data_IF_588309838553
#
_entry.id   IF_588309838553
#
_cell.length_a   1.000
_cell.length_b   1.000
_cell.length_c   1.000
_cell.angle_alpha   90.00
_cell.angle_beta   90.00
_cell.angle_gamma   90.00
#
_symmetry.space_group_name_H-M   'P 1'
#
loop_
_entity.id
_entity.type
_entity.pdbx_description
1 polymer ?
#
# COMPACT_ATOMS: atom_id res chain seq x y z
N UNK A 1 35.87 -77.89 -33.13
CA UNK A 1 36.41 -77.72 -31.67
C UNK A 1 36.44 -75.90 -31.67
N UNK A 2 36.35 -75.40 -30.78
CA UNK A 2 36.28 -74.06 -30.62
C UNK A 2 35.00 -72.72 -31.12
N UNK A 3 34.50 -72.21 -30.47
CA UNK A 3 34.86 -71.90 -29.78
C UNK A 3 33.31 -70.29 -29.43
N UNK A 4 32.74 -70.41 -28.07
CA UNK A 4 31.36 -69.18 -28.04
C UNK A 4 31.43 -68.46 -28.43
N UNK A 5 30.20 -67.39 -28.69
CA UNK A 5 29.96 -66.16 -28.85
C UNK A 5 28.81 -65.69 -28.22
N UNK A 6 28.21 -64.84 -27.18
CA UNK A 6 27.06 -64.09 -26.33
C UNK A 6 26.04 -63.63 -27.34
N UNK A 7 24.36 -63.80 -26.80
CA UNK A 7 23.26 -63.65 -27.39
C UNK A 7 22.47 -61.35 -26.52
N UNK A 8 22.54 -60.97 -27.34
CA UNK A 8 21.32 -60.17 -27.60
C UNK A 8 20.56 -60.09 -28.61
N UNK A 9 18.97 -60.16 -28.28
CA UNK A 9 18.11 -59.37 -29.62
C UNK A 9 16.83 -58.11 -29.40
N UNK A 10 16.81 -57.30 -30.27
CA UNK A 10 16.04 -56.39 -29.89
C UNK A 10 14.60 -56.52 -30.72
N UNK A 11 14.03 -55.82 -30.01
CA UNK A 11 12.27 -56.27 -30.28
C UNK A 11 11.77 -54.65 -31.31
N UNK A 12 10.46 -54.99 -31.48
CA UNK A 12 9.69 -53.88 -32.73
C UNK A 12 8.89 -52.92 -32.58
N UNK A 13 8.65 -52.58 -33.78
CA UNK A 13 7.48 -51.23 -34.24
C UNK A 13 6.00 -52.18 -34.15
N UNK A 14 5.31 -51.23 -33.71
CA UNK A 14 3.88 -51.10 -34.20
C UNK A 14 3.55 -49.88 -34.42
N UNK A 15 3.27 -49.12 -35.95
CA UNK A 15 2.38 -47.82 -36.20
C UNK A 15 1.33 -48.19 -36.27
N UNK A 16 0.51 -47.33 -36.64
CA UNK A 16 -1.35 -46.70 -37.14
C UNK A 16 -1.83 -45.46 -36.10
N UNK A 17 -2.10 -44.10 -36.27
CA UNK A 17 -2.70 -43.57 -37.81
C UNK A 17 -2.66 -42.03 -37.62
N UNK A 18 -1.67 -41.56 -38.48
CA UNK A 18 -2.39 -40.58 -39.41
C UNK A 18 -3.07 -39.14 -38.46
N UNK A 19 -2.88 -38.14 -39.41
CA UNK A 19 -3.31 -36.48 -39.13
C UNK A 19 -2.95 -35.71 -37.62
N UNK A 20 -2.40 -34.18 -37.45
CA UNK A 20 -2.40 -32.84 -38.37
C UNK A 20 -0.62 -32.93 -37.81
N UNK A 21 -0.31 -32.70 -38.90
CA UNK A 21 1.15 -31.90 -39.46
C UNK A 21 0.31 -30.54 -39.27
N UNK A 22 1.34 -29.92 -39.33
CA UNK A 22 2.70 -29.13 -39.63
C UNK A 22 3.21 -27.80 -39.21
N UNK A 23 4.43 -27.21 -38.67
CA UNK A 23 4.85 -25.81 -38.45
C UNK A 23 5.07 -24.91 -37.57
N UNK A 24 6.10 -24.40 -36.54
CA UNK A 24 7.47 -24.81 -37.10
C UNK A 24 8.04 -24.34 -35.80
N UNK A 25 8.83 -25.54 -35.30
CA UNK A 25 10.11 -25.32 -34.53
C UNK A 25 10.99 -25.08 -35.51
N UNK A 26 11.83 -23.88 -35.11
CA UNK A 26 13.17 -23.52 -35.17
C UNK A 26 13.31 -22.50 -35.68
N UNK A 27 14.34 -21.20 -34.60
CA UNK A 27 15.60 -20.59 -34.73
C UNK A 27 15.52 -19.10 -34.04
N UNK A 28 16.22 -19.57 -33.07
CA UNK A 28 17.31 -18.63 -32.48
C UNK A 28 16.53 -17.48 -31.12
N UNK A 29 17.14 -17.05 -29.68
CA UNK A 29 17.09 -16.41 -29.90
C UNK A 29 16.96 -15.99 -28.11
N UNK A 30 18.08 -15.83 -27.00
CA UNK A 30 18.24 -15.34 -25.57
C UNK A 30 17.23 -15.92 -24.84
N UNK A 31 17.62 -16.81 -23.81
CA UNK A 31 16.67 -16.83 -22.57
C UNK A 31 16.93 -15.58 -22.02
N UNK A 32 15.54 -15.01 -21.77
CA UNK A 32 15.63 -13.78 -20.75
C UNK A 32 14.77 -14.12 -19.64
N UNK A 33 15.05 -14.14 -18.58
CA UNK A 33 14.49 -14.12 -17.20
C UNK A 33 13.80 -12.95 -17.31
N UNK A 34 12.62 -12.93 -17.22
CA UNK A 34 11.22 -11.64 -17.13
C UNK A 34 11.37 -11.71 -15.75
N UNK A 35 12.39 -11.24 -14.44
CA UNK A 35 12.25 -10.77 -13.28
C UNK A 35 10.84 -10.45 -13.02
N UNK A 36 10.23 -10.89 -11.99
CA UNK A 36 9.04 -10.20 -11.45
C UNK A 36 9.14 -8.94 -11.48
N UNK A 37 7.64 -7.95 -11.78
CA UNK A 37 8.30 -6.54 -11.59
C UNK A 37 7.16 -6.67 -10.47
N UNK A 38 8.16 -5.48 -9.57
CA UNK A 38 7.50 -5.25 -7.58
C UNK A 38 5.89 -4.83 -8.15
N UNK A 39 4.91 -4.02 -7.10
CA UNK A 39 3.89 -3.34 -6.78
C UNK A 39 4.54 -2.07 -7.01
N UNK A 40 3.80 -0.51 -7.66
CA UNK A 40 3.91 0.52 -7.09
C UNK A 40 4.17 0.70 -5.95
N UNK A 41 4.63 2.15 -5.68
CA UNK A 41 4.77 3.37 -4.32
C UNK A 41 2.85 3.16 -3.89
N UNK A 42 3.36 3.17 -2.56
CA UNK A 42 2.33 4.32 -2.30
C UNK A 42 2.50 6.08 -3.21
N UNK A 43 1.39 6.00 -3.73
CA UNK A 43 0.93 7.21 -4.63
C UNK A 43 2.16 8.63 -4.51
N UNK A 44 2.80 9.05 -5.09
CA UNK A 44 3.87 9.91 -5.88
C UNK A 44 3.84 11.36 -4.74
N UNK A 45 2.33 11.09 -4.16
CA UNK A 45 2.01 12.33 -3.36
C UNK A 45 1.48 12.31 -1.67
N UNK A 46 1.36 11.45 -1.72
CA UNK A 46 0.95 11.45 -0.08
C UNK A 46 2.26 11.51 1.20
N UNK A 47 2.43 12.71 1.98
CA UNK A 47 2.61 13.13 2.64
C UNK A 47 2.58 12.66 3.93
N UNK A 48 3.74 12.63 5.09
CA UNK A 48 3.87 12.04 5.69
C UNK A 48 4.15 12.63 7.37
N UNK A 49 3.45 12.32 8.57
CA UNK A 49 4.53 13.35 9.23
C UNK A 49 4.95 12.03 9.97
N UNK A 50 5.99 11.92 10.81
CA UNK A 50 6.02 10.85 11.94
C UNK A 50 6.35 11.21 13.34
N UNK A 51 5.32 10.75 14.22
CA UNK A 51 5.48 10.95 15.54
C UNK A 51 6.31 10.33 16.61
N UNK A 52 6.63 10.58 17.47
CA UNK A 52 6.90 9.98 18.82
C UNK A 52 6.05 9.58 19.75
N UNK A 53 6.02 8.59 20.28
CA UNK A 53 5.22 8.11 21.60
C UNK A 53 5.07 8.67 22.95
N UNK A 54 6.58 8.86 22.75
CA UNK A 54 7.34 9.89 24.17
C UNK A 54 6.43 11.17 24.23
N UNK A 55 6.27 11.62 23.20
CA UNK A 55 5.70 12.81 22.98
C UNK A 55 4.66 13.23 21.67
N UNK A 56 3.57 13.24 21.70
CA UNK A 56 2.88 13.90 19.85
C UNK A 56 3.07 14.71 19.69
N UNK A 57 3.87 16.12 20.06
CA UNK A 57 3.95 17.12 20.02
C UNK A 57 5.45 17.37 19.31
N UNK A 58 5.86 16.52 18.98
CA UNK A 58 7.41 16.41 18.65
C UNK A 58 7.00 15.72 17.24
N UNK A 59 7.56 15.94 16.36
CA UNK A 59 7.48 14.93 14.78
C UNK A 59 8.90 14.98 14.14
N UNK A 60 9.22 14.32 13.71
CA UNK A 60 10.52 13.66 12.56
C UNK A 60 10.85 14.85 12.19
N UNK A 61 11.75 15.54 12.22
CA UNK A 61 12.37 16.87 11.15
C UNK A 61 13.68 16.42 10.14
N UNK A 62 14.27 17.26 9.64
CA UNK A 62 15.43 17.74 9.24
C UNK A 62 15.77 18.96 9.85
N UNK A 63 17.16 18.75 10.22
CA UNK A 63 17.48 19.90 10.82
C UNK A 63 19.14 19.85 10.81
N UNK A 64 19.94 20.69 9.81
CA UNK A 64 21.33 21.04 9.84
C UNK A 64 21.80 19.63 9.73
N UNK A 65 21.17 18.97 8.33
CA UNK A 65 21.57 17.51 7.51
C UNK A 65 21.72 16.09 8.11
N UNK A 66 20.82 16.52 9.90
CA UNK A 66 20.80 15.27 10.86
C UNK A 66 19.06 15.47 10.81
N UNK A 67 18.73 13.87 11.08
CA UNK A 67 17.19 13.23 11.38
C UNK A 67 17.05 13.61 13.67
N UNK A 68 16.13 14.46 13.58
CA UNK A 68 15.56 15.02 15.02
C UNK A 68 14.01 14.77 15.06
N UNK A 69 13.72 14.99 16.57
CA UNK A 69 12.71 15.38 17.14
C UNK A 69 12.75 17.14 17.05
N UNK A 70 11.22 17.49 16.14
CA UNK A 70 11.34 19.18 16.61
C UNK A 70 9.62 19.43 16.95
N UNK A 71 9.38 20.31 17.43
CA UNK A 71 8.24 20.50 17.58
C UNK A 71 7.10 20.80 16.14
N UNK A 72 5.71 20.40 16.53
CA UNK A 72 5.25 20.18 15.45
C UNK A 72 4.40 21.51 14.98
N UNK A 73 5.14 21.79 13.88
CA UNK A 73 4.50 22.93 12.18
C UNK A 73 4.13 22.00 11.49
N UNK A 74 2.55 22.73 11.03
CA UNK A 74 1.89 22.29 9.77
C UNK A 74 2.50 23.04 9.06
N UNK A 75 3.03 24.01 8.63
CA UNK A 75 3.91 25.24 7.63
C UNK A 75 5.40 24.55 7.27
N UNK A 76 6.02 23.68 8.19
CA UNK A 76 7.22 23.42 7.90
C UNK A 76 7.14 21.81 7.26
N UNK A 77 8.11 22.22 6.40
CA UNK A 77 8.48 21.48 4.97
C UNK A 77 9.73 20.31 5.34
N UNK A 78 10.38 21.01 5.84
CA UNK A 78 11.22 19.92 6.96
C UNK A 78 10.54 18.70 7.79
N UNK A 79 9.98 18.73 8.27
CA UNK A 79 8.71 17.93 8.86
C UNK A 79 7.73 17.02 7.87
N UNK A 80 8.17 16.95 6.15
CA UNK A 80 6.93 16.43 5.40
C UNK A 80 8.13 15.33 5.11
N UNK A 81 7.37 14.02 5.04
CA UNK A 81 7.95 12.84 5.04
C UNK A 81 6.87 12.43 3.76
N UNK A 82 7.89 11.49 2.67
CA UNK A 82 7.36 10.78 1.58
C UNK A 82 8.38 9.11 2.34
N UNK A 83 6.80 8.28 2.75
CA UNK A 83 6.82 6.67 2.65
C UNK A 83 6.96 5.77 1.39
N UNK A 84 8.22 5.87 0.47
CA UNK A 84 8.24 5.22 -0.71
C UNK A 84 8.31 3.17 -0.25
N UNK A 85 7.32 2.86 -1.04
CA UNK A 85 6.49 1.62 -0.73
C UNK A 85 7.58 0.50 -1.89
N UNK A 86 8.00 1.06 -2.97
CA UNK A 86 8.47 0.52 -4.23
C UNK A 86 8.65 -0.92 -4.04
N UNK A 87 9.74 -1.05 -2.94
CA UNK A 87 10.35 -2.19 -2.71
C UNK A 87 9.54 -3.33 -1.81
N UNK A 88 8.43 -2.90 -1.79
CA UNK A 88 7.48 -4.01 -0.29
C UNK A 88 7.34 -5.16 -0.35
N UNK A 89 7.00 -5.43 -2.22
CA UNK A 89 6.62 -7.26 -1.51
C UNK A 89 7.95 -7.84 -2.22
N UNK A 90 9.01 -7.11 -2.64
CA UNK A 90 10.44 -8.02 -2.88
C UNK A 90 11.19 -7.81 -1.86
N UNK A 91 11.25 -6.74 -1.12
CA UNK A 91 12.13 -6.80 0.30
C UNK A 91 11.08 -6.82 1.33
N UNK A 92 11.61 -7.57 2.48
CA UNK A 92 10.92 -8.22 3.95
C UNK A 92 11.53 -8.01 4.70
N UNK A 93 11.79 -7.85 5.84
CA UNK A 93 12.59 -8.36 7.25
C UNK A 93 12.47 -9.58 7.18
N UNK A 94 13.15 -10.25 8.64
CA UNK A 94 13.17 -11.52 8.97
C UNK A 94 11.91 -11.94 9.47
N UNK A 95 11.26 -11.02 9.89
CA UNK A 95 9.81 -11.40 10.65
C UNK A 95 8.96 -11.26 9.06
N UNK A 96 9.39 -10.85 8.08
CA UNK A 96 8.02 -11.32 7.13
C UNK A 96 7.77 -9.19 6.50
N UNK A 97 8.06 -8.69 7.47
CA UNK A 97 7.44 -6.88 7.04
C UNK A 97 7.96 -6.24 6.30
N UNK A 98 7.16 -5.53 5.33
CA UNK A 98 7.38 -5.38 4.22
C UNK A 98 8.30 -3.58 4.21
N UNK A 99 9.41 -3.90 3.47
CA UNK A 99 10.12 -2.78 3.34
C UNK A 99 9.74 -1.77 2.99
N UNK A 100 10.00 -0.28 3.50
CA UNK A 100 9.50 1.35 2.50
C UNK A 100 11.14 1.86 3.06
N UNK A 101 11.16 3.58 2.19
CA UNK A 101 11.84 4.47 2.56
C UNK A 101 11.30 5.49 3.03
N UNK A 102 11.66 6.24 4.30
CA UNK A 102 11.76 7.41 4.72
C UNK A 102 12.13 8.23 3.50
N UNK A 103 11.57 9.20 3.02
CA UNK A 103 12.47 10.21 2.28
C UNK A 103 11.46 11.66 2.72
N UNK A 104 12.83 12.37 2.81
CA UNK A 104 11.77 13.93 3.64
C UNK A 104 11.61 14.80 2.19
N UNK A 105 10.41 15.32 2.04
CA UNK A 105 9.74 15.82 0.93
C UNK A 105 10.89 17.16 0.49
N UNK A 106 11.26 18.01 1.63
CA UNK A 106 12.11 19.34 1.51
C UNK A 106 13.56 19.10 0.70
N UNK A 107 14.17 18.02 1.34
CA UNK A 107 15.58 17.99 1.14
C UNK A 107 15.38 16.27 -0.19
N UNK A 108 14.71 15.98 -0.32
CA UNK A 108 14.64 14.56 -1.48
C UNK A 108 15.69 13.61 -0.85
N UNK A 109 16.15 13.66 0.27
CA UNK A 109 16.96 12.71 1.06
C UNK A 109 16.29 11.80 2.33
N UNK A 110 16.90 10.69 1.40
CA UNK A 110 16.58 9.43 2.50
C UNK A 110 17.10 8.95 3.65
N UNK A 111 16.62 8.29 4.74
CA UNK A 111 16.90 8.23 6.03
C UNK A 111 17.71 6.98 5.91
N UNK A 112 19.20 6.36 6.20
CA UNK A 112 20.08 5.96 6.07
C UNK A 112 20.17 5.27 7.60
N UNK A 113 20.40 3.84 7.62
CA UNK A 113 21.24 2.95 8.77
C UNK A 113 22.35 3.67 9.15
N UNK A 114 22.62 3.96 10.25
CA UNK A 114 23.98 4.30 10.56
C UNK A 114 25.05 2.82 11.21
N UNK A 115 26.27 2.98 11.48
CA UNK A 115 27.18 2.15 11.91
C UNK A 115 26.66 1.25 12.98
N UNK A 116 25.67 1.61 13.72
CA UNK A 116 25.33 0.64 15.01
C UNK A 116 24.90 1.30 16.33
N UNK A 117 24.13 0.58 16.98
CA UNK A 117 23.64 1.23 18.05
C UNK A 117 24.04 2.60 18.25
N UNK A 118 23.72 3.57 19.23
CA UNK A 118 24.15 4.36 19.67
C UNK A 118 23.90 5.63 18.50
N UNK A 119 24.32 5.40 17.38
CA UNK A 119 24.69 6.12 16.29
C UNK A 119 23.75 6.83 15.32
N UNK A 120 23.46 8.32 15.74
CA UNK A 120 22.60 8.97 14.70
C UNK A 120 21.79 8.20 13.20
N UNK A 121 20.99 8.39 12.49
CA UNK A 121 21.06 7.60 11.32
C UNK A 121 21.15 8.72 10.66
N UNK A 122 21.34 8.79 9.27
CA UNK A 122 21.98 9.32 8.38
C UNK A 122 21.11 10.06 7.37
N UNK A 123 21.51 10.66 6.59
CA UNK A 123 20.53 11.51 5.26
C UNK A 123 21.27 11.02 3.86
N UNK A 124 20.59 10.39 2.91
CA UNK A 124 20.95 10.28 1.61
C UNK A 124 20.34 10.30 0.50
N UNK A 125 21.03 10.74 -0.90
CA UNK A 125 20.25 11.09 -1.76
C UNK A 125 19.25 9.83 -2.19
N UNK A 126 18.20 9.77 -2.54
CA UNK A 126 17.37 8.78 -2.68
C UNK A 126 17.14 8.11 -4.24
N UNK A 127 17.67 7.51 -4.39
CA UNK A 127 17.53 6.63 -5.57
C UNK A 127 16.59 5.78 -5.96
N UNK A 128 15.48 6.12 -6.54
CA UNK A 128 14.21 5.26 -6.58
C UNK A 128 14.54 4.22 -7.74
N UNK A 129 15.45 4.34 -8.55
CA UNK A 129 15.94 2.91 -9.86
C UNK A 129 16.74 1.79 -9.04
N UNK A 130 17.02 1.97 -7.73
CA UNK A 130 17.87 1.14 -7.20
C UNK A 130 17.89 0.55 -5.97
N UNK A 131 17.51 -0.88 -5.85
CA UNK A 131 17.76 -1.41 -4.41
C UNK A 131 18.60 -0.79 -3.43
N UNK A 132 18.90 -0.09 -2.57
CA UNK A 132 19.47 0.19 -1.72
C UNK A 132 19.37 -0.87 0.21
N UNK A 133 19.29 -1.45 0.01
CA UNK A 133 18.89 -2.05 1.73
C UNK A 133 18.99 -0.91 2.86
N UNK A 134 20.15 -0.39 3.01
CA UNK A 134 20.64 0.69 3.62
C UNK A 134 19.88 2.00 4.08
N UNK A 135 19.24 2.00 3.14
CA UNK A 135 17.79 3.57 3.34
C UNK A 135 16.40 2.69 3.66
N UNK A 136 16.01 1.36 3.44
CA UNK A 136 15.10 0.56 3.81
C UNK A 136 14.41 0.16 5.37
N UNK A 137 13.52 0.64 5.53
CA UNK A 137 12.77 0.69 7.18
C UNK A 137 11.82 -0.74 6.82
N UNK A 138 11.48 -1.17 7.84
CA UNK A 138 10.12 -1.84 8.28
C UNK A 138 9.42 -1.30 9.57
N UNK A 139 7.95 -1.67 9.78
CA UNK A 139 7.04 -1.25 10.60
C UNK A 139 6.72 -2.41 11.12
N UNK A 140 7.56 -2.71 12.88
CA UNK A 140 6.93 -3.70 13.40
C UNK A 140 5.41 -3.79 13.67
N UNK A 141 5.01 -4.87 14.19
CA UNK A 141 3.28 -5.00 14.53
C UNK A 141 3.03 -4.31 15.63
N UNK A 142 1.77 -3.46 15.84
CA UNK A 142 1.14 -2.01 16.49
C UNK A 142 1.71 -2.99 17.68
N UNK A 143 1.80 -1.66 18.29
CA UNK A 143 2.40 -1.61 19.84
C UNK A 143 1.34 -0.77 20.75
N UNK A 144 0.14 -0.38 19.70
CA UNK A 144 -1.16 0.31 20.40
C UNK A 144 -1.33 1.49 19.99
N UNK A 145 -2.51 1.58 19.46
CA UNK A 145 -3.24 3.18 19.40
C UNK A 145 -2.04 3.43 17.76
N UNK A 146 -1.81 2.24 16.92
CA UNK A 146 -1.15 2.56 15.66
C UNK A 146 -0.14 3.14 15.56
N UNK A 147 0.82 3.17 16.91
CA UNK A 147 2.48 3.32 16.63
C UNK A 147 3.20 1.96 16.47
N UNK A 148 4.18 2.22 15.66
CA UNK A 148 5.15 0.90 15.49
C UNK A 148 6.28 1.08 15.77
N UNK A 149 7.28 -0.03 15.81
CA UNK A 149 8.33 0.59 15.57
C UNK A 149 8.99 0.53 14.27
N UNK A 150 10.12 1.64 13.57
CA UNK A 150 10.89 1.50 12.41
C UNK A 150 12.02 0.95 12.56
N UNK A 151 12.33 -0.11 12.03
CA UNK A 151 13.56 -0.74 11.93
C UNK A 151 14.49 -0.48 10.98
N UNK A 152 15.80 -1.38 10.70
CA UNK A 152 16.44 -1.70 9.69
C UNK A 152 15.87 -2.93 9.02
N UNK A 153 15.44 -3.39 8.00
CA UNK A 153 15.09 -4.08 6.85
C UNK A 153 16.05 -5.37 7.21
N UNK A 154 17.23 -4.94 7.59
CA UNK A 154 18.29 -6.82 7.64
C UNK A 154 18.65 -6.21 9.03
N UNK A 155 18.71 -5.63 9.91
CA UNK A 155 18.69 -6.06 11.67
C UNK A 155 17.33 -5.82 11.80
N UNK A 156 16.13 -6.33 12.07
CA UNK A 156 15.12 -6.07 12.98
C UNK A 156 15.38 -5.54 14.86
N UNK A 157 16.94 -6.21 15.43
CA UNK A 157 17.00 -5.59 16.17
C UNK A 157 17.96 -4.27 16.68
N UNK A 158 17.98 -3.51 15.30
CA UNK A 158 18.33 -2.13 15.40
C UNK A 158 16.67 -1.61 14.75
N UNK A 159 16.21 -0.12 15.83
CA UNK A 159 15.35 0.64 15.06
C UNK A 159 15.58 2.04 15.61
N UNK A 160 14.76 2.88 15.08
CA UNK A 160 14.81 4.24 15.71
C UNK A 160 14.32 4.69 17.07
N UNK A 161 15.21 5.30 17.68
CA UNK A 161 15.49 5.39 19.03
C UNK A 161 15.41 7.15 19.26
N UNK A 162 14.11 8.21 19.52
CA UNK A 162 14.46 9.15 20.42
C UNK A 162 15.57 9.16 21.65
N UNK A 163 17.13 10.08 21.24
CA UNK A 163 18.06 9.21 22.06
C UNK A 163 17.64 9.99 23.50
N UNK A 164 17.66 9.38 24.33
CA UNK A 164 17.53 9.96 26.21
C UNK A 164 15.88 10.46 25.52
N UNK A 165 14.83 9.91 24.80
CA UNK A 165 13.97 10.73 25.12
C UNK A 165 12.78 10.32 25.70
N UNK A 166 13.31 9.44 26.53
CA UNK A 166 12.41 8.57 27.81
C UNK A 166 12.11 9.60 29.02
N UNK A 167 11.58 9.11 29.94
CA UNK A 167 10.63 10.41 31.20
C UNK A 167 11.75 9.80 31.93
N UNK A 168 12.63 8.89 31.81
CA UNK A 168 13.72 9.31 32.85
C UNK A 168 15.17 9.79 32.87
N UNK A 169 15.02 10.13 31.80
CA UNK A 169 16.15 11.53 30.63
C UNK A 169 15.23 12.57 30.34
N UNK A 170 14.39 12.84 30.93
CA UNK A 170 13.75 14.20 30.78
C UNK A 170 12.66 14.20 29.37
N UNK A 171 12.52 13.33 28.91
CA UNK A 171 12.15 13.09 27.40
C UNK A 171 12.11 13.49 26.64
N UNK A 172 11.60 13.78 25.17
CA UNK A 172 11.71 14.16 23.71
C UNK A 172 11.49 15.64 23.95
N UNK A 173 12.33 16.51 23.36
CA UNK A 173 12.51 18.17 23.05
C UNK A 173 12.60 18.45 21.66
N UNK A 174 12.95 19.65 21.44
CA UNK A 174 13.35 19.88 20.21
C UNK A 174 14.77 19.52 20.11
N UNK A 175 15.15 18.99 18.81
CA UNK A 175 16.54 18.88 18.62
C UNK A 175 16.84 17.47 19.40
N UNK A 176 16.21 16.78 20.09
CA UNK A 176 16.20 15.39 20.10
C UNK A 176 16.58 14.30 18.97
N UNK A 177 17.59 13.60 19.16
CA UNK A 177 18.80 12.84 17.91
C UNK A 177 17.80 11.57 17.58
N UNK A 178 17.50 11.14 16.49
CA UNK A 178 16.46 9.99 15.58
C UNK A 178 18.42 9.30 15.95
N UNK A 179 18.67 7.98 16.97
CA UNK A 179 19.96 7.40 16.32
C UNK A 179 19.27 5.56 16.51
N UNK A 180 19.90 4.49 16.02
CA UNK A 180 19.90 3.52 15.94
C UNK A 180 19.68 2.93 17.25
N UNK A 181 19.21 1.96 17.62
CA UNK A 181 19.10 1.83 19.06
C UNK A 181 18.68 0.17 19.15
N UNK A 182 18.84 -0.51 20.76
CA UNK A 182 18.01 -1.75 20.44
C UNK A 182 16.37 -1.86 20.96
N UNK A 183 15.73 -2.94 20.93
CA UNK A 183 14.28 -2.44 21.64
C UNK A 183 14.59 -2.87 23.03
N UNK A 184 13.89 -1.78 23.81
CA UNK A 184 13.93 -1.67 24.82
C UNK A 184 13.05 -1.07 25.96
N UNK A 185 11.62 -1.39 24.85
CA UNK A 185 10.50 -1.16 25.14
C UNK A 185 10.30 0.10 25.62
N UNK A 186 10.71 1.32 25.23
CA UNK A 186 10.37 2.72 25.70
C UNK A 186 9.83 3.60 24.38
N UNK A 187 8.85 4.22 25.01
CA UNK A 187 7.68 5.01 23.97
C UNK A 187 8.96 5.38 23.54
N UNK A 188 9.83 6.36 23.47
CA UNK A 188 10.73 6.69 23.19
C UNK A 188 11.35 6.00 21.43
N UNK A 189 11.00 4.98 21.48
CA UNK A 189 11.07 3.64 19.77
C UNK A 189 9.87 3.45 19.35
N UNK A 190 8.89 4.25 19.94
CA UNK A 190 7.37 3.68 18.98
C UNK A 190 6.99 5.09 18.44
N UNK A 191 6.71 4.89 17.08
CA UNK A 191 6.78 5.90 16.12
C UNK A 191 5.15 5.66 15.39
N UNK A 192 4.72 6.40 14.96
CA UNK A 192 3.11 7.02 14.26
C UNK A 192 3.61 7.51 13.16
N UNK A 193 3.60 7.04 11.80
CA UNK A 193 3.74 7.60 10.40
C UNK A 193 2.26 7.94 10.16
N UNK A 194 1.74 8.89 10.50
CA UNK A 194 0.34 9.46 9.86
C UNK A 194 0.32 10.49 8.66
N UNK A 195 -0.69 10.41 8.28
CA UNK A 195 -0.65 11.16 7.13
C UNK A 195 -1.13 12.71 7.22
N UNK A 196 -0.01 13.64 6.43
CA UNK A 196 -0.74 14.99 6.55
C UNK A 196 -1.71 16.12 6.70
N UNK A 197 -2.17 15.87 5.42
CA UNK A 197 -3.65 16.16 5.25
C UNK A 197 -4.49 16.00 6.49
N UNK A 198 -4.30 14.75 7.11
CA UNK A 198 -5.67 14.71 7.94
C UNK A 198 -5.24 15.18 9.24
N UNK A 199 -3.95 15.55 9.85
CA UNK A 199 -3.22 16.46 11.00
C UNK A 199 -3.45 18.22 10.73
N UNK A 200 -4.05 18.81 9.25
CA UNK A 200 -4.21 19.82 9.12
C UNK A 200 -6.01 20.39 9.04
N UNK A 201 -6.48 19.10 9.01
CA UNK A 201 -7.92 19.37 8.86
C UNK A 201 -8.23 19.29 10.37
N UNK A 202 -7.62 18.59 11.18
CA UNK A 202 -8.24 18.36 12.58
C UNK A 202 -7.35 19.98 13.52
N UNK A 203 -6.45 20.29 12.92
CA UNK A 203 -6.15 21.73 13.78
C UNK A 203 -6.98 22.99 13.30
N UNK A 204 -7.26 23.02 11.58
CA UNK A 204 -8.51 24.41 11.53
C UNK A 204 -9.75 24.26 11.92
N UNK A 205 -9.89 22.78 12.46
CA UNK A 205 -11.20 22.54 13.39
C UNK A 205 -11.36 23.30 14.62
N UNK A 206 -10.41 23.25 15.04
CA UNK A 206 -9.96 24.25 16.37
C UNK A 206 -10.24 22.65 17.28
N UNK A 207 -9.84 21.67 17.10
CA UNK A 207 -10.15 20.66 17.86
C UNK A 207 -8.67 20.21 18.50
N UNK A 208 -8.57 20.91 19.72
CA UNK A 208 -8.19 20.86 21.03
C UNK A 208 -7.90 18.93 20.95
N UNK A 209 -6.77 18.58 21.36
CA UNK A 209 -7.46 16.80 21.85
C UNK A 209 -7.30 17.08 23.20
N UNK A 210 -9.12 16.33 23.43
CA UNK A 210 -9.39 16.94 24.70
C UNK A 210 -10.77 16.36 24.03
N UNK A 211 -10.92 15.22 24.89
CA UNK A 211 -12.33 14.74 25.41
C UNK A 211 -13.77 14.88 24.52
N UNK A 212 -13.88 14.16 23.81
CA UNK A 212 -14.94 13.39 23.43
C UNK A 212 -15.19 12.02 22.15
N UNK A 213 -14.11 10.57 23.66
CA UNK A 213 -14.44 9.88 22.53
C UNK A 213 -15.41 8.88 22.85
N UNK A 214 -16.54 9.17 22.95
CA UNK A 214 -17.98 9.00 23.57
C UNK A 214 -18.94 9.08 22.41
N UNK A 215 -18.72 9.42 21.07
CA UNK A 215 -19.90 8.34 20.27
C UNK A 215 -18.95 7.84 19.22
N UNK A 216 -19.13 6.62 18.54
CA UNK A 216 -18.03 5.78 17.30
C UNK A 216 -16.98 5.42 17.93
N UNK A 217 -16.83 4.47 18.10
CA UNK A 217 -15.74 3.44 18.70
C UNK A 217 -14.33 4.17 17.94
N UNK A 218 -13.35 4.76 18.94
CA UNK A 218 -12.23 4.00 19.11
C UNK A 218 -11.42 3.70 17.86
N UNK A 219 -11.44 4.47 16.47
CA UNK A 219 -10.19 4.29 15.82
C UNK A 219 -10.08 5.15 14.93
N UNK A 220 -8.55 5.32 14.53
CA UNK A 220 -8.51 6.65 13.74
C UNK A 220 -9.42 7.06 13.09
N UNK A 221 -8.52 9.05 12.59
CA UNK A 221 -9.75 9.89 11.50
C UNK A 221 -9.03 9.09 10.55
N UNK A 222 -9.89 9.29 9.15
CA UNK A 222 -9.81 8.11 8.27
C UNK A 222 -9.42 9.46 6.76
N UNK A 223 -8.14 8.77 5.80
CA UNK A 223 -8.34 9.99 4.84
C UNK A 223 -9.43 9.20 3.71
N UNK A 224 -9.80 10.52 3.40
CA UNK A 224 -10.28 10.53 1.81
C UNK A 224 -9.68 10.17 0.76
N UNK A 225 -9.89 8.79 0.44
CA UNK A 225 -9.37 8.49 -1.56
C UNK A 225 -10.25 8.76 -2.09
N UNK A 226 -9.63 9.18 -3.15
CA UNK A 226 -10.66 9.05 -4.83
C UNK A 226 -9.94 7.74 -5.90
N UNK A 227 -10.99 7.05 -5.77
CA UNK A 227 -10.79 6.40 -6.91
C UNK A 227 -11.49 6.39 -8.24
N UNK A 228 -11.03 6.44 -8.88
CA UNK A 228 -10.92 6.40 -10.53
C UNK A 228 -10.64 5.54 -11.32
N UNK A 229 -11.11 5.29 -12.76
CA UNK A 229 -11.03 4.25 -14.09
C UNK A 229 -10.25 4.79 -15.26
N UNK A 230 -8.75 4.09 -15.48
CA UNK A 230 -8.34 4.67 -16.89
C UNK A 230 -9.58 5.25 -17.70
N UNK A 231 -10.46 4.15 -17.90
CA UNK A 231 -10.84 4.97 -18.61
C UNK A 231 -11.93 5.71 -19.52
N UNK A 232 -11.89 6.62 -17.78
CA UNK A 232 -12.16 8.20 -17.38
C UNK A 232 -11.69 8.71 -16.20
N UNK A 233 -10.46 9.33 -16.53
CA UNK A 233 -9.69 9.93 -15.16
C UNK A 233 -10.13 11.07 -14.73
N UNK A 234 -11.37 11.66 -15.40
CA UNK A 234 -12.10 13.01 -15.29
C UNK A 234 -13.04 12.56 -14.00
N UNK A 235 -13.51 11.25 -13.71
CA UNK A 235 -14.65 10.66 -13.48
C UNK A 235 -14.21 10.06 -12.10
N UNK A 236 -14.92 9.86 -10.91
CA UNK A 236 -14.86 9.48 -9.54
C UNK A 236 -15.70 8.12 -9.49
N UNK A 237 -15.33 7.58 -8.48
CA UNK A 237 -16.36 7.16 -7.80
C UNK A 237 -17.10 7.60 -6.73
N UNK A 238 -18.74 7.31 -6.91
CA UNK A 238 -19.64 7.74 -6.42
C UNK A 238 -20.41 6.62 -5.36
N UNK A 239 -20.91 7.24 -4.23
CA UNK A 239 -22.09 6.30 -3.56
C UNK A 239 -22.88 7.07 -4.09
N UNK A 240 -24.08 6.27 -4.82
CA UNK A 240 -25.81 6.93 -5.21
C UNK A 240 -26.58 5.97 -5.07
N UNK A 241 -28.11 5.94 -4.65
CA UNK A 241 -28.85 5.41 -4.43
C UNK A 241 -28.51 3.51 -4.10
N UNK A 242 -27.79 3.42 -2.83
CA UNK A 242 -27.81 2.23 -2.83
C UNK A 242 -26.42 1.72 -3.47
N UNK A 243 -26.04 2.04 -4.56
CA UNK A 243 -25.27 1.42 -5.46
C UNK A 243 -23.23 2.04 -5.15
N UNK A 244 -22.91 1.86 -6.41
CA UNK A 244 -21.73 2.94 -6.71
C UNK A 244 -21.49 2.96 -8.57
N UNK A 245 -21.38 3.96 -8.76
CA UNK A 245 -20.98 4.11 -10.23
C UNK A 245 -20.42 5.27 -10.23
N UNK A 246 -19.88 5.65 -11.36
CA UNK A 246 -18.56 7.26 -11.50
C UNK A 246 -19.27 7.92 -12.05
N UNK A 247 -19.19 9.22 -11.64
CA UNK A 247 -19.87 10.45 -11.73
C UNK A 247 -18.25 11.47 -12.12
N UNK A 248 -18.88 12.49 -12.55
CA UNK A 248 -17.58 13.71 -13.06
C UNK A 248 -17.07 13.93 -11.45
N UNK A 249 -15.50 14.43 -11.61
CA UNK A 249 -14.88 14.56 -10.47
C UNK A 249 -15.80 15.98 -10.38
N UNK A 250 -15.72 16.24 -8.49
CA UNK A 250 -16.40 17.03 -7.90
C UNK A 250 -15.72 17.13 -6.57
N UNK A 251 -14.39 17.48 -6.38
CA UNK A 251 -14.27 17.97 -5.19
C UNK A 251 -14.86 18.43 -4.04
N UNK A 252 -16.25 18.72 -3.88
CA UNK A 252 -16.84 19.27 -3.27
C UNK A 252 -18.37 18.04 -3.40
N UNK A 253 -18.16 17.12 -3.38
CA UNK A 253 -18.90 15.86 -3.66
C UNK A 253 -18.81 14.85 -2.70
N UNK A 254 -18.78 15.53 -1.01
CA UNK A 254 -18.57 13.90 -0.32
C UNK A 254 -18.71 12.54 -0.35
N UNK A 255 -19.47 12.31 -1.80
CA UNK A 255 -20.27 10.84 -1.71
C UNK A 255 -19.40 9.91 -2.81
N UNK A 256 -18.16 11.35 -3.00
CA UNK A 256 -17.03 10.98 -4.12
C UNK A 256 -15.75 10.44 -3.05
N UNK A 257 -15.85 10.82 -1.78
CA UNK A 257 -14.67 10.41 -1.00
C UNK A 257 -14.97 9.10 -0.16
N UNK A 258 -13.93 8.25 -0.49
CA UNK A 258 -13.49 6.96 0.24
C UNK A 258 -12.87 6.65 1.73
N UNK A 259 -13.03 5.64 2.00
CA UNK A 259 -11.67 5.76 3.56
C UNK A 259 -11.34 3.87 2.79
N UNK A 260 -9.71 3.97 2.36
CA UNK A 260 -9.32 2.94 1.85
C UNK A 260 -8.82 2.10 3.50
N UNK A 261 -9.79 1.11 4.48
CA UNK A 261 -9.13 0.57 5.57
C UNK A 261 -8.91 -0.87 5.17
N UNK A 262 -7.25 -0.37 5.55
CA UNK A 262 -6.66 -1.35 5.37
C UNK A 262 -6.16 -2.49 6.96
N UNK A 263 -7.50 -2.31 7.68
CA UNK A 263 -7.10 -3.36 9.57
C UNK A 263 -7.00 -4.28 9.07
N UNK A 264 -7.52 -5.06 8.27
CA UNK A 264 -7.20 -6.51 7.90
C UNK A 264 -6.30 -7.06 7.13
N UNK A 265 -5.58 -5.97 6.11
CA UNK A 265 -4.23 -6.18 5.20
C UNK A 265 -3.51 -7.35 5.99
N UNK A 266 -2.59 -7.32 7.26
CA UNK A 266 -2.04 -8.05 7.68
C UNK A 266 -2.02 -9.35 7.88
N UNK A 267 -3.69 -9.96 7.60
CA UNK A 267 -4.02 -11.21 8.58
C UNK A 267 -4.61 -11.70 6.59
N UNK A 268 -5.22 -11.20 5.91
CA UNK A 268 -6.22 -11.45 5.11
C UNK A 268 -5.43 -10.81 4.02
N UNK A 269 -5.00 -11.93 2.77
CA UNK A 269 -4.48 -11.97 1.65
C UNK A 269 -5.16 -12.24 0.98
N UNK A 270 -5.19 -11.92 -0.42
CA UNK A 270 -5.85 -12.88 -2.09
C UNK A 270 -5.22 -14.37 -2.05
N UNK A 271 -5.35 -14.84 -2.94
CA UNK A 271 -4.38 -16.05 -3.64
C UNK A 271 -3.33 -15.71 -3.76
N UNK A 272 -2.77 -14.50 -4.37
CA UNK A 272 -1.69 -14.34 -5.10
C UNK A 272 -0.86 -13.37 -3.92
N UNK A 273 -1.51 -13.36 -2.90
CA UNK A 273 -0.84 -12.94 -1.50
C UNK A 273 -0.69 -10.90 -1.35
N UNK A 274 -1.68 -10.68 -1.78
CA UNK A 274 -1.57 -9.06 -1.95
C UNK A 274 -3.20 -8.94 -0.81
N UNK A 275 -2.42 -7.52 -0.05
CA UNK A 275 -3.49 -7.49 1.14
C UNK A 275 -4.85 -6.88 0.82
N UNK A 276 -5.52 -7.38 2.19
CA UNK A 276 -6.79 -6.77 1.44
C UNK A 276 -6.90 -5.85 2.56
N UNK A 277 -8.24 -5.00 2.06
CA UNK A 277 -8.92 -3.24 2.33
C UNK A 277 -10.35 -3.82 2.06
N UNK A 278 -10.88 -3.01 2.57
CA UNK A 278 -12.16 -2.25 2.44
C UNK A 278 -12.48 -0.40 1.82
N UNK A 279 -13.20 -0.76 0.91
CA UNK A 279 -13.73 0.63 0.59
C UNK A 279 -14.94 1.36 1.23
N UNK A 280 -14.84 2.10 2.42
CA UNK A 280 -15.79 2.40 2.83
C UNK A 280 -16.20 4.16 2.63
N UNK A 281 -17.42 4.39 1.74
CA UNK A 281 -17.85 5.65 1.69
C UNK A 281 -17.47 6.90 3.04
N UNK A 282 -17.38 7.47 3.05
CA UNK A 282 -17.58 8.63 3.99
C UNK A 282 -18.68 9.68 4.91
N UNK A 283 -19.71 9.34 3.47
CA UNK A 283 -21.11 9.98 4.08
C UNK A 283 -21.95 8.80 4.39
N UNK A 284 -21.97 7.72 3.98
CA UNK A 284 -22.93 6.69 4.16
C UNK A 284 -21.99 5.70 5.64
N UNK A 285 -21.18 5.69 5.50
CA UNK A 285 -20.62 4.62 6.21
C UNK A 285 -20.66 3.74 5.84
N UNK A 286 -21.26 3.32 4.59
CA UNK A 286 -21.14 2.08 4.19
C UNK A 286 -20.35 1.44 3.44
N UNK A 287 -19.79 0.21 2.86
CA UNK A 287 -18.24 -0.11 2.22
C UNK A 287 -19.19 -0.95 1.11
N UNK A 288 -18.10 -1.06 -0.11
CA UNK A 288 -18.37 -1.94 -1.23
C UNK A 288 -18.60 -3.31 -0.77
N UNK A 289 -19.35 -3.89 -1.04
CA UNK A 289 -19.29 -5.61 -1.10
C UNK A 289 -19.48 -6.14 -2.74
N UNK A 290 -19.19 -7.63 -2.83
CA UNK A 290 -19.33 -8.37 -3.76
C UNK A 290 -20.70 -8.63 -4.06
N UNK A 291 -20.83 -8.88 -5.14
CA UNK A 291 -22.04 -8.73 -5.73
C UNK A 291 -22.12 -10.55 -6.18
N UNK A 292 -23.00 -11.11 -7.07
CA UNK A 292 -23.65 -12.47 -6.68
C UNK A 292 -22.88 -13.42 -7.99
N UNK A 293 -21.67 -12.51 -9.07
CA UNK A 293 -21.39 -12.81 -9.65
C UNK A 293 -20.84 -11.83 -11.04
N UNK A 294 -20.66 -12.48 -12.36
CA UNK A 294 -19.68 -11.82 -13.03
C UNK A 294 -21.41 -10.77 -13.99
N UNK A 295 -21.22 -9.96 -14.50
CA UNK A 295 -22.03 -8.22 -14.89
C UNK A 295 -22.97 -8.13 -13.60
N UNK A 296 -23.02 -8.76 -12.68
CA UNK A 296 -23.56 -8.11 -11.61
C UNK A 296 -23.67 -6.94 -10.86
N UNK A 297 -24.03 -5.60 -10.53
CA UNK A 297 -23.44 -4.60 -9.88
C UNK A 297 -23.20 -4.74 -8.20
N UNK A 298 -21.96 -4.31 -7.95
CA UNK A 298 -21.71 -4.35 -6.56
C UNK A 298 -22.37 -3.58 -5.64
N UNK A 299 -22.18 -3.50 -4.67
CA UNK A 299 -23.12 -2.93 -3.79
C UNK A 299 -22.91 -2.51 -2.44
N UNK A 300 -23.60 -1.38 -1.94
CA UNK A 300 -23.43 -0.58 -0.38
C UNK A 300 -23.93 -1.42 0.65
N UNK A 301 -23.02 -1.73 1.88
CA UNK A 301 -24.16 -2.36 3.43
C UNK A 301 -23.15 -1.84 4.14
N UNK A 302 -23.59 -1.51 5.55
CA UNK A 302 -23.03 -0.96 6.58
C UNK A 302 -21.55 -1.75 6.86
N UNK A 303 -20.88 -0.73 7.15
CA UNK A 303 -19.60 -1.27 7.27
C UNK A 303 -18.92 -1.66 8.93
N UNK A 304 -18.78 -3.05 9.08
CA UNK A 304 -18.56 -3.23 10.63
C UNK A 304 -17.09 -3.76 11.11
N UNK A 305 -15.72 -2.44 11.41
CA UNK A 305 -14.75 -3.22 11.11
C UNK A 305 -14.48 -4.05 12.39
N UNK A 306 -15.37 -4.27 13.39
CA UNK A 306 -14.98 -5.37 15.01
C UNK A 306 -15.02 -6.34 13.75
N UNK A 307 -15.63 -6.88 12.41
CA UNK A 307 -16.51 -8.10 11.71
C UNK A 307 -15.32 -8.72 10.62
N UNK A 308 -14.63 -9.64 10.74
CA UNK A 308 -14.19 -9.60 9.63
C UNK A 308 -14.98 -10.08 8.73
N UNK A 309 -15.65 -9.76 7.38
CA UNK A 309 -16.78 -10.13 6.73
C UNK A 309 -15.62 -10.09 5.35
N UNK A 310 -15.29 -11.26 4.65
CA UNK A 310 -14.57 -11.30 3.48
C UNK A 310 -15.38 -10.66 2.17
N UNK A 311 -16.70 -10.69 2.26
CA UNK A 311 -17.08 -10.22 1.30
C UNK A 311 -17.64 -9.06 0.87
N UNK A 312 -16.94 -7.99 2.09
CA UNK A 312 -16.65 -6.51 1.90
C UNK A 312 -15.15 -6.25 1.85
N UNK A 313 -14.08 -6.87 0.94
CA UNK A 313 -12.77 -7.00 1.47
C UNK A 313 -12.31 -7.50 -0.09
N UNK A 314 -11.50 -6.27 -0.88
CA UNK A 314 -11.10 -6.50 -2.21
C UNK A 314 -9.03 -6.15 -1.95
N UNK A 315 -8.69 -6.56 -2.82
CA UNK A 315 -7.15 -5.88 -3.46
C UNK A 315 -7.09 -5.69 -4.43
N UNK A 316 -5.68 -4.93 -4.28
CA UNK A 316 -4.98 -4.26 -5.54
C UNK A 316 -4.50 -5.11 -6.36
N UNK A 317 -4.37 -5.47 -7.50
CA UNK A 317 -3.75 -6.46 -8.04
C UNK A 317 -1.93 -5.84 -8.38
N UNK A 318 -0.71 -6.27 -8.72
CA UNK A 318 0.29 -5.74 -9.66
C UNK A 318 -0.46 -4.78 -10.71
N UNK A 319 0.70 -3.60 -10.94
CA UNK A 319 0.40 -2.43 -11.86
C UNK A 319 0.11 -3.33 -13.12
N UNK A 320 -0.63 -2.59 -13.90
CA UNK A 320 -0.98 -3.10 -15.00
C UNK A 320 -0.64 -1.99 -16.11
N UNK A 321 -0.01 -0.91 -15.39
CA UNK A 321 0.79 -0.09 -16.62
C UNK A 321 0.08 0.83 -15.95
N UNK A 322 1.08 1.94 -15.82
CA UNK A 322 1.23 3.85 -15.53
C UNK A 322 0.47 3.99 -14.15
N UNK A 323 0.71 3.34 -12.98
CA UNK A 323 0.27 3.25 -11.88
C UNK A 323 -1.07 2.55 -11.51
N UNK A 324 -1.85 1.96 -12.48
CA UNK A 324 -3.03 1.44 -12.11
C UNK A 324 -3.52 -0.08 -11.70
N UNK A 325 -4.24 -0.44 -10.97
CA UNK A 325 -4.16 -1.66 -10.74
C UNK A 325 -5.82 -2.38 -11.05
N UNK A 326 -6.14 -4.10 -10.88
CA UNK A 326 -6.99 -4.93 -10.85
C UNK A 326 -7.85 -3.90 -9.28
N UNK A 327 -8.71 -3.72 -9.07
CA UNK A 327 -9.55 -3.78 -7.68
C UNK A 327 -10.23 -5.35 -7.89
N UNK A 328 -10.27 -6.14 -7.00
CA UNK A 328 -10.45 -7.70 -7.09
C UNK A 328 -11.22 -8.16 -5.87
N UNK A 329 -11.86 -9.14 -5.73
CA UNK A 329 -12.49 -9.21 -4.65
C UNK A 329 -11.00 -10.14 -4.16
N UNK A 330 -11.21 -10.24 -2.61
CA UNK A 330 -10.16 -10.70 -1.99
C UNK A 330 -10.20 -12.93 -2.26
N UNK A 331 -11.39 -12.96 -1.92
CA UNK A 331 -11.49 -14.25 -2.22
C UNK A 331 -11.97 -15.06 -3.46
N UNK A 332 -11.89 -14.15 -4.55
CA UNK A 332 -12.12 -14.66 -5.83
C UNK A 332 -11.31 -13.61 -7.04
N UNK A 333 -10.04 -14.04 -7.07
CA UNK A 333 -9.18 -13.31 -7.78
C UNK A 333 -9.61 -12.68 -9.16
N UNK A 334 -10.32 -13.56 -10.11
CA UNK A 334 -10.97 -13.42 -11.28
C UNK A 334 -11.86 -12.33 -11.82
N UNK A 335 -12.35 -11.56 -10.66
CA UNK A 335 -13.67 -11.21 -10.54
C UNK A 335 -13.03 -9.77 -10.37
N UNK A 336 -13.03 -9.03 -11.19
CA UNK A 336 -12.83 -7.19 -11.05
C UNK A 336 -13.76 -5.63 -11.02
N UNK A 337 -13.58 -5.22 -10.18
CA UNK A 337 -14.32 -4.07 -10.24
C UNK A 337 -13.85 -3.66 -11.97
N UNK A 338 -15.38 -3.79 -12.60
CA UNK A 338 -15.31 -3.20 -14.15
C UNK A 338 -16.32 -1.79 -14.63
N UNK A 339 -16.11 -1.00 -14.71
CA UNK A 339 -16.40 0.20 -15.44
C UNK A 339 -17.58 -0.13 -16.16
N UNK A 340 -19.15 -0.89 -16.19
CA UNK A 340 -19.67 -2.05 -17.18
C UNK A 340 -19.92 -0.63 -18.89
N UNK A 341 -19.67 -1.36 -19.25
CA UNK A 341 -19.79 -0.31 -20.84
C UNK A 341 -18.62 0.91 -20.99
N UNK A 342 -17.69 1.36 -19.90
CA UNK A 342 -16.87 2.48 -19.65
C UNK A 342 -16.04 2.12 -20.85
N UNK A 343 -15.94 1.06 -21.84
CA UNK A 343 -14.72 1.19 -23.06
C UNK A 343 -15.00 1.99 -23.72
N UNK A 344 -14.28 2.19 -25.29
CA UNK A 344 -14.21 2.74 -25.84
C UNK A 344 -15.52 2.70 -27.03
N UNK A 345 -15.47 1.20 -27.09
CA UNK A 345 -16.45 0.43 -28.23
C UNK A 345 -18.10 0.73 -27.88
N UNK A 346 -18.49 0.82 -26.34
CA UNK A 346 -19.81 1.31 -25.88
C UNK A 346 -19.94 2.68 -25.52
N UNK A 347 -19.36 3.45 -25.86
CA UNK A 347 -19.16 4.84 -26.01
C UNK A 347 -18.57 5.81 -24.79
N UNK A 348 -17.84 4.80 -23.98
CA UNK A 348 -16.93 5.22 -22.82
C UNK A 348 -17.77 5.18 -21.13
N UNK A 349 -16.89 6.07 -20.57
CA UNK A 349 -17.14 6.15 -19.48
C UNK A 349 -17.85 7.63 -19.35
N UNK A 350 -19.18 7.24 -18.65
CA UNK A 350 -19.80 8.80 -18.48
C UNK A 350 -20.87 8.87 -17.04
N UNK A 351 -21.61 9.79 -16.95
CA UNK A 351 -22.09 10.21 -15.25
C UNK A 351 -22.98 8.87 -15.12
N UNK A 352 -23.01 8.11 -13.81
CA UNK A 352 -23.72 7.17 -13.68
C UNK A 352 -23.22 5.80 -14.40
N UNK A 353 -22.28 5.84 -15.29
CA UNK A 353 -21.86 4.20 -15.50
C UNK A 353 -21.42 3.28 -13.99
N UNK A 354 -22.03 2.37 -13.95
CA UNK A 354 -22.08 1.43 -13.24
C UNK A 354 -20.73 0.27 -12.69
N UNK A 355 -20.66 0.09 -11.55
CA UNK A 355 -19.12 -0.78 -11.37
C UNK A 355 -20.08 -2.24 -10.90
N UNK A 356 -19.29 -2.98 -12.03
CA UNK A 356 -19.98 -4.66 -11.89
C UNK A 356 -18.74 -5.29 -11.83
N UNK A 357 -19.06 -6.22 -10.89
CA UNK A 357 -17.86 -7.61 -10.95
C UNK A 357 -17.51 -7.91 -12.76
N UNK A 358 -16.54 -8.03 -12.74
CA UNK A 358 -16.49 -9.03 -14.36
C UNK A 358 -14.61 -9.57 -14.41
N UNK A 359 -14.66 -10.16 -15.04
CA UNK A 359 -13.57 -10.94 -15.50
C UNK A 359 -12.51 -10.19 -16.87
N UNK A 360 -11.22 -10.50 -15.67
CA UNK A 360 -10.04 -9.54 -16.41
C UNK A 360 -10.01 -10.26 -17.66
N UNK A 361 -10.37 -8.98 -18.48
CA UNK A 361 -10.40 -8.65 -20.24
C UNK A 361 -9.13 -7.51 -20.43
N UNK A 362 -8.27 -6.75 -19.78
CA UNK A 362 -7.30 -6.35 -19.86
C UNK A 362 -7.88 -4.72 -20.51
N UNK A 363 -8.98 -4.50 -20.57
CA UNK A 363 -9.80 -3.38 -20.74
C UNK A 363 -9.32 -2.45 -19.85
N UNK A 364 -9.21 -1.15 -20.03
CA UNK A 364 -8.88 0.54 -19.57
C UNK A 364 -10.05 0.72 -18.65
N UNK A 365 -11.01 0.07 -18.71
CA UNK A 365 -12.72 0.00 -17.79
C UNK A 365 -12.55 -1.13 -16.25
N UNK A 366 -11.32 -1.69 -16.41
CA UNK A 366 -10.78 -2.35 -15.28
C UNK A 366 -9.76 -1.87 -14.80
N UNK A 367 -9.22 -0.89 -15.12
CA UNK A 367 -8.12 -0.42 -14.45
C UNK A 367 -7.87 0.80 -13.55
N UNK A 368 -7.81 0.98 -12.15
CA UNK A 368 -8.27 1.37 -11.06
C UNK A 368 -6.89 2.54 -10.24
N UNK A 369 -7.08 3.76 -10.16
CA UNK A 369 -6.28 4.04 -9.00
C UNK A 369 -6.96 4.91 -8.40
N UNK A 370 -6.58 4.13 -6.59
CA UNK A 370 -6.85 4.55 -5.35
C UNK A 370 -5.54 5.46 -4.69
N UNK A 371 -5.94 6.81 -4.84
CA UNK A 371 -5.08 8.11 -4.40
C UNK A 371 -5.57 8.66 -3.10
N UNK A 372 -5.18 9.44 -2.52
CA UNK A 372 -5.20 10.33 -1.49
C UNK A 372 -6.05 11.20 -2.26
N UNK A 373 -7.24 11.61 -1.38
CA UNK A 373 -7.80 12.85 -2.16
C UNK A 373 -6.88 14.57 -1.84
N UNK A 374 -6.47 14.98 -2.41
CA UNK A 374 -5.47 16.08 -3.00
C UNK A 374 -6.59 17.34 -3.26
N UNK A 375 -6.91 17.98 -2.08
CA UNK A 375 -7.87 19.11 -2.42
C UNK A 375 -6.61 20.15 -3.37
N UNK A 376 -7.20 20.15 -4.75
CA UNK A 376 -6.91 21.45 -5.70
C UNK A 376 -6.90 22.69 -5.14
#
# INVERSE_FOLDING_TARGET
>A
MGQRSLLTPTAPTVLQSITHALLAAEMFGFGHHHKDQAPPASGPNQIFKIYCRASEDYCLAVRDGEVVLAPVNPKDETQHWLKDMRFSTTVKDEEGMPAFALVNKATGLAVKHSIGQSHPVKLVPFNPAYEDASVLWTESKDMGKGFRCIRMVNNTRLGFDALNGDKDHGGVHDGTTVVLWEWCKGDNQCWKIWPWAEAHAAVESGATMGNNAHAMGGGPPVHAVRVFCKAGEDYSLTARNGTVCLAPTNPRDDYQHWIKDMRHSNKIRDEEGYPAFALVNMVTGECIKHSTGQGHPVKLVPYNPAYQDESVLWTESRDVGKGFRCVRMVNNIYLNFDAFHGDKAHGGVHDGTEIVLWKWCEGDNQRWKILPWCLG
#
